data_IF_145774898430
#
_entry.id   IF_145774898430
#
_cell.length_a   1.000
_cell.length_b   1.000
_cell.length_c   1.000
_cell.angle_alpha   90.00
_cell.angle_beta   90.00
_cell.angle_gamma   90.00
#
_symmetry.space_group_name_H-M   'P 1'
#
loop_
_entity.id
_entity.type
_entity.pdbx_description
1 polymer ?
#
# COMPACT_ATOMS: atom_id res chain seq x y z
N UNK A 1 8.22 10.03 -15.57
CA UNK A 1 8.99 8.14 -15.29
C UNK A 1 7.61 7.98 -14.90
N UNK A 2 7.92 6.35 -16.38
CA UNK A 2 6.91 5.47 -15.68
C UNK A 2 8.35 4.31 -15.01
N UNK A 3 7.66 3.55 -14.30
CA UNK A 3 8.32 2.47 -13.99
C UNK A 3 7.78 1.06 -13.22
N UNK A 4 8.17 -0.21 -13.29
CA UNK A 4 7.21 -1.24 -13.26
C UNK A 4 7.81 -1.89 -11.54
N UNK A 5 7.01 -2.71 -11.26
CA UNK A 5 6.98 -3.33 -10.00
C UNK A 5 6.77 -4.45 -10.66
N UNK A 6 7.34 -5.45 -10.75
CA UNK A 6 7.03 -6.83 -11.65
C UNK A 6 7.75 -8.00 -10.40
N UNK A 7 6.93 -8.07 -9.35
CA UNK A 7 7.30 -8.96 -8.08
C UNK A 7 6.19 -9.83 -8.74
N UNK A 8 7.44 -11.36 -8.38
CA UNK A 8 5.46 -12.45 -8.41
C UNK A 8 5.73 -12.69 -9.86
N UNK A 9 6.84 -12.21 -11.01
CA UNK A 9 6.58 -12.56 -12.56
C UNK A 9 7.63 -12.98 -12.75
N UNK A 10 8.80 -13.56 -12.04
CA UNK A 10 10.05 -14.10 -12.22
C UNK A 10 10.89 -13.38 -12.95
N UNK A 11 10.96 -11.90 -12.86
CA UNK A 11 12.46 -10.98 -13.96
C UNK A 11 13.48 -11.03 -12.86
N UNK A 12 13.54 -11.52 -11.74
CA UNK A 12 14.44 -11.58 -10.89
C UNK A 12 14.77 -9.71 -10.44
N UNK A 13 16.12 -9.77 -9.27
CA UNK A 13 16.25 -8.37 -8.95
C UNK A 13 15.64 -6.90 -9.84
N UNK A 14 16.37 -7.38 -10.83
CA UNK A 14 15.92 -5.96 -12.00
C UNK A 14 14.58 -5.07 -12.07
N UNK A 15 13.88 -6.02 -12.26
CA UNK A 15 12.39 -5.91 -12.76
C UNK A 15 11.24 -6.07 -11.55
N UNK A 16 11.31 -7.35 -10.33
CA UNK A 16 10.77 -7.41 -9.08
C UNK A 16 11.00 -7.19 -8.04
N UNK A 17 11.64 -5.63 -7.87
CA UNK A 17 11.64 -4.52 -6.72
C UNK A 17 10.87 -3.52 -6.67
N UNK A 18 10.29 -3.38 -5.64
CA UNK A 18 9.24 -2.43 -5.44
C UNK A 18 10.17 -0.83 -5.21
N UNK A 19 9.96 0.14 -6.24
CA UNK A 19 10.79 1.23 -5.84
C UNK A 19 10.58 2.21 -5.37
N UNK A 20 9.38 2.32 -4.78
CA UNK A 20 9.10 3.41 -4.12
C UNK A 20 10.14 3.60 -3.09
N UNK A 21 10.93 2.97 -1.97
CA UNK A 21 11.38 3.08 -1.21
C UNK A 21 12.80 4.11 -1.55
N UNK A 22 13.33 3.30 -2.62
CA UNK A 22 14.92 3.95 -3.29
C UNK A 22 14.32 5.52 -4.37
N UNK A 23 13.19 5.49 -4.61
CA UNK A 23 13.25 7.11 -5.04
C UNK A 23 12.18 7.87 -3.84
N UNK A 24 12.13 7.59 -3.15
CA UNK A 24 11.45 8.33 -1.87
C UNK A 24 12.87 8.97 -0.95
N UNK A 25 14.13 8.61 -1.32
CA UNK A 25 15.21 8.96 -0.68
C UNK A 25 15.58 10.60 -1.08
N UNK A 26 14.89 10.38 -2.55
CA UNK A 26 15.34 12.15 -3.26
C UNK A 26 14.52 12.91 -3.21
N UNK A 27 14.67 14.31 -2.81
CA UNK A 27 13.93 15.49 -2.25
C UNK A 27 13.73 15.31 -3.93
N UNK A 28 12.19 16.00 -4.29
CA UNK A 28 12.26 16.60 -5.24
C UNK A 28 10.95 15.56 -6.49
N UNK A 29 11.47 14.40 -5.86
CA UNK A 29 10.47 13.58 -6.86
C UNK A 29 8.97 13.58 -6.42
N UNK A 30 7.41 13.47 -6.95
CA UNK A 30 6.33 13.27 -6.49
C UNK A 30 5.94 11.84 -7.02
N UNK A 31 5.69 10.76 -6.34
CA UNK A 31 5.80 9.52 -6.19
C UNK A 31 4.41 9.28 -6.87
N UNK A 32 3.50 8.39 -7.40
CA UNK A 32 2.34 8.07 -7.62
C UNK A 32 2.40 6.66 -7.99
N UNK A 33 1.31 5.79 -7.28
CA UNK A 33 1.24 4.12 -7.15
C UNK A 33 -0.48 3.96 -7.66
N UNK A 34 -0.79 4.18 -8.31
CA UNK A 34 -2.19 3.58 -8.61
C UNK A 34 -2.60 1.94 -8.35
N UNK A 35 -3.90 2.16 -7.94
CA UNK A 35 -3.96 0.87 -7.55
C UNK A 35 -5.71 0.10 -8.65
N UNK A 36 -5.92 0.99 -9.46
CA UNK A 36 -7.11 0.80 -10.10
C UNK A 36 -6.73 1.39 -11.31
N UNK A 37 -7.72 1.13 -12.80
CA UNK A 37 -8.08 1.80 -13.92
C UNK A 37 -8.43 3.44 -13.86
N UNK A 38 -9.16 3.86 -12.57
CA UNK A 38 -9.62 5.13 -12.49
C UNK A 38 -8.50 6.07 -12.13
N UNK A 39 -7.56 5.58 -10.93
CA UNK A 39 -6.86 6.22 -10.25
C UNK A 39 -5.26 6.23 -11.37
N UNK A 40 -4.99 5.62 -11.83
CA UNK A 40 -4.16 5.69 -13.16
C UNK A 40 -4.55 6.29 -14.10
N UNK A 41 -5.95 6.58 -14.52
CA UNK A 41 -6.04 8.17 -15.37
C UNK A 41 -6.17 9.45 -14.66
N UNK A 42 -6.92 9.43 -13.67
CA UNK A 42 -6.66 10.81 -12.88
C UNK A 42 -5.27 11.22 -12.39
N UNK A 43 -4.23 10.45 -12.21
CA UNK A 43 -3.42 10.31 -11.38
C UNK A 43 -2.41 10.48 -12.70
N UNK A 44 -2.03 10.23 -13.44
CA UNK A 44 -1.73 10.38 -14.96
C UNK A 44 -1.83 11.99 -15.72
N UNK A 45 -3.63 12.08 -15.34
CA UNK A 45 -3.73 13.48 -16.01
C UNK A 45 -3.04 14.67 -15.26
N UNK A 46 -2.90 14.42 -13.59
CA UNK A 46 -2.30 15.09 -13.00
C UNK A 46 -0.40 15.04 -12.42
N UNK A 47 -0.25 13.74 -13.25
CA UNK A 47 1.21 13.84 -13.34
C UNK A 47 2.00 14.72 -14.58
N UNK A 48 1.12 14.58 -15.89
CA UNK A 48 1.34 15.28 -17.06
C UNK A 48 1.46 17.07 -16.86
N UNK A 49 0.45 17.41 -15.76
CA UNK A 49 0.12 18.76 -15.21
C UNK A 49 1.35 19.32 -14.33
N UNK A 50 1.69 18.67 -13.30
CA UNK A 50 2.43 18.66 -12.43
C UNK A 50 3.99 19.12 -13.28
N UNK A 51 4.60 20.26 -12.71
CA UNK A 51 5.92 20.72 -12.96
C UNK A 51 6.78 20.38 -11.91
N UNK A 52 6.69 19.50 -11.58
CA UNK A 52 7.59 18.79 -10.88
C UNK A 52 8.30 17.38 -11.69
N UNK A 53 9.02 16.56 -11.28
CA UNK A 53 9.37 15.36 -11.53
C UNK A 53 8.14 14.34 -11.18
N UNK A 54 8.02 13.45 -11.93
CA UNK A 54 6.79 12.43 -11.39
C UNK A 54 7.10 10.80 -11.66
N UNK A 55 7.47 9.26 -10.48
CA UNK A 55 7.12 8.53 -11.02
C UNK A 55 6.25 7.80 -10.57
N UNK A 56 5.68 7.46 -11.68
CA UNK A 56 4.92 6.21 -11.79
C UNK A 56 4.69 4.99 -11.73
N UNK A 57 4.65 4.25 -10.36
CA UNK A 57 4.81 3.31 -10.33
C UNK A 57 3.46 2.20 -10.94
N UNK A 58 3.97 1.20 -11.72
CA UNK A 58 2.91 -0.17 -12.44
C UNK A 58 3.12 -0.85 -11.89
N UNK A 59 2.34 -1.53 -10.93
CA UNK A 59 2.41 -2.93 -10.76
C UNK A 59 2.08 -3.86 -11.58
N UNK A 60 3.04 -4.63 -12.11
CA UNK A 60 1.92 -5.86 -13.54
C UNK A 60 1.35 -6.55 -12.80
N UNK A 61 1.06 -7.40 -11.56
CA UNK A 61 -0.07 -7.86 -11.28
C UNK A 61 -1.69 -7.47 -11.83
N UNK A 62 -1.06 -5.80 -11.95
CA UNK A 62 -2.36 -5.01 -12.03
C UNK A 62 -3.00 -4.87 -13.42
N UNK A 63 -2.10 -5.61 -14.13
CA UNK A 63 -2.32 -4.90 -15.93
C UNK A 63 -3.53 -5.67 -16.39
N UNK A 64 -3.95 -6.58 -15.85
CA UNK A 64 -5.04 -7.73 -16.35
C UNK A 64 -6.12 -7.67 -15.67
N UNK A 65 -5.86 -6.91 -14.14
CA UNK A 65 -6.91 -7.01 -12.96
C UNK A 65 -7.81 -5.88 -13.82
N UNK A 66 -9.27 -6.55 -13.71
CA UNK A 66 -10.37 -5.55 -13.90
C UNK A 66 -10.70 -4.59 -12.57
N UNK A 67 -11.47 -3.29 -12.77
CA UNK A 67 -11.28 -2.37 -11.68
C UNK A 67 -12.66 -1.34 -12.08
N UNK A 68 -12.88 -0.57 -11.46
CA UNK A 68 -13.76 0.64 -11.28
C UNK A 68 -12.78 1.45 -12.93
N UNK A 69 -13.17 1.98 -13.81
CA UNK A 69 -12.49 2.75 -14.67
C UNK A 69 -13.71 4.06 -15.34
N UNK A 70 -12.45 5.19 -15.92
CA UNK A 70 -13.91 5.91 -16.64
C UNK A 70 -14.37 5.33 -18.03
N UNK A 71 -15.29 5.00 -18.53
CA UNK A 71 -16.22 4.49 -19.43
C UNK A 71 -16.41 5.69 -20.55
N UNK A 72 -16.27 7.11 -20.30
CA UNK A 72 -16.53 7.93 -20.94
C UNK A 72 -16.16 9.40 -20.95
N UNK A 73 -15.61 9.19 -19.65
CA UNK A 73 -14.62 11.20 -19.77
C UNK A 73 -13.29 10.17 -19.13
N UNK A 74 -12.54 11.31 -20.08
CA UNK A 74 -11.12 10.45 -19.52
C UNK A 74 -10.33 11.87 -19.00
N UNK A 75 -11.11 12.47 -19.14
CA UNK A 75 -10.10 14.38 -18.54
C UNK A 75 -10.87 14.46 -17.21
N UNK A 76 -10.17 14.09 -16.27
CA UNK A 76 -11.24 13.83 -15.14
C UNK A 76 -9.41 13.82 -14.16
N UNK A 77 -9.03 14.53 -13.19
CA UNK A 77 -7.61 14.37 -12.23
C UNK A 77 -8.25 14.43 -10.97
N UNK A 78 -6.86 13.27 -10.59
CA UNK A 78 -6.70 13.22 -8.71
C UNK A 78 -5.57 14.16 -8.73
N UNK A 79 -5.80 14.95 -7.59
CA UNK A 79 -4.91 15.60 -6.77
C UNK A 79 -4.10 14.77 -6.67
N UNK A 80 -2.99 14.64 -6.79
CA UNK A 80 -1.63 14.53 -5.78
C UNK A 80 -1.41 14.95 -4.54
N UNK A 81 -0.73 13.58 -3.98
CA UNK A 81 -0.81 14.03 -1.88
C UNK A 81 -2.45 13.50 -1.49
N UNK A 82 -3.05 13.06 -2.08
CA UNK A 82 -4.86 12.35 -1.95
C UNK A 82 -4.91 11.30 -1.54
N UNK A 83 -5.12 10.89 -0.52
CA UNK A 83 -5.12 9.12 -0.09
C UNK A 83 -6.42 9.32 -0.72
N UNK A 84 -6.66 7.56 -0.56
CA UNK A 84 -8.51 7.33 -0.45
C UNK A 84 -8.97 6.41 0.69
N UNK A 85 -9.89 6.06 1.15
CA UNK A 85 -10.43 4.95 1.52
C UNK A 85 -11.10 4.44 1.02
N UNK A 86 -10.89 3.38 0.66
CA UNK A 86 -10.87 2.05 0.01
C UNK A 86 -12.64 0.93 0.01
N UNK A 87 -11.92 0.81 1.51
CA UNK A 87 -12.72 0.16 2.44
C UNK A 87 -12.71 0.84 3.82
N UNK A 88 -14.32 1.37 4.39
CA UNK A 88 -14.50 1.65 5.48
C UNK A 88 -14.22 0.61 6.53
N UNK A 89 -13.92 1.10 7.97
CA UNK A 89 -13.84 -0.17 8.84
C UNK A 89 -13.29 0.75 10.16
N UNK A 90 -13.07 -0.11 11.09
CA UNK A 90 -13.21 0.84 12.95
C UNK A 90 -12.29 -0.22 13.81
N UNK A 91 -12.30 -1.62 12.99
CA UNK A 91 -10.83 -2.11 14.04
C UNK A 91 -9.35 -1.64 13.82
N UNK A 92 -8.92 -1.98 13.20
CA UNK A 92 -7.45 -0.77 12.24
C UNK A 92 -7.51 -0.34 11.10
N UNK A 93 -6.51 0.65 10.92
CA UNK A 93 -6.02 1.07 9.65
C UNK A 93 -5.21 0.22 9.26
N UNK A 94 -5.09 0.42 7.47
CA UNK A 94 -4.55 -0.60 6.75
C UNK A 94 -4.07 0.41 5.72
N UNK A 95 -2.96 0.56 5.75
CA UNK A 95 -1.86 1.40 5.05
C UNK A 95 -1.60 0.81 3.85
N UNK A 96 -2.05 1.35 2.72
CA UNK A 96 -1.34 0.40 1.26
C UNK A 96 -1.66 1.39 -0.06
N UNK A 97 -0.80 0.80 -1.30
CA UNK A 97 -0.47 1.26 -2.21
C UNK A 97 -0.80 0.26 -3.26
N UNK A 98 -0.96 0.50 -4.71
CA UNK A 98 -0.83 -0.23 -5.63
C UNK A 98 -1.55 -1.73 -5.50
N UNK A 99 -0.93 -2.65 -6.07
CA UNK A 99 -1.34 -3.95 -5.65
C UNK A 99 -1.73 -4.41 -4.61
N UNK A 100 -1.23 -3.92 -3.53
CA UNK A 100 -1.13 -4.28 -2.04
C UNK A 100 -2.31 -4.13 -1.83
N UNK A 101 -3.14 -2.80 -2.18
CA UNK A 101 -4.82 -2.23 -1.98
C UNK A 101 -6.08 -3.28 -2.02
N UNK A 102 -5.60 -3.79 -3.50
CA UNK A 102 -6.96 -4.49 -3.96
C UNK A 102 -6.76 -5.96 -2.85
N UNK A 103 -5.59 -6.87 -2.06
CA UNK A 103 -5.42 -7.96 -1.67
C UNK A 103 -5.91 -7.25 -0.14
N UNK A 104 -5.25 -6.49 0.08
CA UNK A 104 -5.65 -5.57 1.45
C UNK A 104 -7.46 -5.63 2.10
N UNK A 105 -8.09 -5.19 0.94
CA UNK A 105 -9.50 -5.17 0.92
C UNK A 105 -9.76 -6.70 0.80
N UNK A 106 -9.47 -7.55 -0.29
CA UNK A 106 -9.62 -9.35 -0.24
C UNK A 106 -9.58 -10.23 1.27
N UNK A 107 -8.65 -9.70 1.71
CA UNK A 107 -7.86 -10.08 2.94
C UNK A 107 -9.34 -9.64 4.23
N UNK A 108 -9.56 -8.54 4.01
CA UNK A 108 -10.39 -7.98 5.16
C UNK A 108 -11.77 -9.01 5.00
N UNK A 109 -11.97 -8.79 3.89
CA UNK A 109 -13.51 -9.72 3.51
C UNK A 109 -13.25 -10.96 3.71
N UNK A 110 -12.72 -11.49 3.17
CA UNK A 110 -12.00 -13.14 3.67
C UNK A 110 -12.11 -13.53 4.71
N UNK A 111 -11.39 -12.88 5.71
CA UNK A 111 -11.72 -13.12 7.39
C UNK A 111 -12.96 -12.23 8.12
N UNK A 112 -13.47 -11.72 7.20
CA UNK A 112 -14.51 -11.12 8.28
C UNK A 112 -14.28 -9.73 9.12
N UNK A 113 -12.93 -9.57 9.09
CA UNK A 113 -12.53 -8.04 9.74
C UNK A 113 -12.99 -6.95 9.40
N UNK A 114 -13.26 -5.73 10.35
CA UNK A 114 -13.49 -5.06 10.27
C UNK A 114 -12.43 -3.53 10.09
N UNK A 115 -11.39 -4.16 9.26
CA UNK A 115 -10.45 -3.17 8.63
C UNK A 115 -10.94 -1.57 7.88
N UNK A 116 -10.61 -0.68 8.49
CA UNK A 116 -10.49 0.25 7.47
C UNK A 116 -8.62 0.55 6.30
N UNK A 117 -9.14 0.53 4.99
CA UNK A 117 -8.71 -0.09 3.98
C UNK A 117 -7.82 1.41 2.86
N UNK A 118 -6.59 2.29 2.93
CA UNK A 118 -6.54 3.45 2.68
C UNK A 118 -5.84 2.95 1.53
N UNK A 119 -6.23 3.32 0.47
CA UNK A 119 -4.85 3.72 -0.82
C UNK A 119 -4.18 4.84 -1.18
N UNK A 120 -3.08 4.77 -0.37
CA UNK A 120 -1.83 5.86 -0.19
C UNK A 120 -2.09 6.60 -1.68
N UNK A 121 -2.09 6.00 -2.40
CA UNK A 121 -2.11 6.68 -3.94
C UNK A 121 -0.58 7.62 -4.32
N UNK A 122 -0.24 8.53 -2.96
CA UNK A 122 0.73 9.26 -3.41
C UNK A 122 1.81 8.85 -2.45
N UNK A 123 3.01 8.90 -2.69
CA UNK A 123 4.09 8.44 -1.89
C UNK A 123 5.63 9.16 -1.98
N UNK A 124 5.02 10.41 -2.55
CA UNK A 124 6.53 11.18 -2.50
C UNK A 124 6.31 11.60 -0.77
N UNK A 125 7.82 12.33 0.28
CA UNK A 125 7.21 13.18 1.21
C UNK A 125 6.72 13.96 1.43
N UNK A 126 6.70 14.81 0.88
CA UNK A 126 5.64 15.83 0.85
C UNK A 126 4.58 15.99 0.63
N UNK A 127 3.88 14.76 0.11
CA UNK A 127 2.66 14.66 -0.62
C UNK A 127 1.61 13.17 -0.07
N UNK A 128 2.36 13.03 1.17
CA UNK A 128 1.48 11.83 1.87
C UNK A 128 -0.04 12.38 2.46
N UNK A 129 -0.70 12.15 2.38
CA UNK A 129 -2.42 12.62 3.11
C UNK A 129 -2.58 12.17 4.34
N UNK A 130 -1.92 13.42 5.19
CA UNK A 130 -1.50 12.81 6.61
C UNK A 130 -2.86 13.32 7.32
N UNK A 131 -3.20 14.13 6.93
CA UNK A 131 -5.07 14.26 6.89
C UNK A 131 -6.09 13.02 7.37
N UNK A 132 -6.20 12.62 6.33
CA UNK A 132 -6.93 11.13 5.60
C UNK A 132 -6.63 9.92 6.83
N UNK A 133 -5.02 10.11 7.14
CA UNK A 133 -3.69 8.93 7.75
C UNK A 133 -4.21 9.42 8.88
N UNK A 134 -4.46 10.44 9.41
CA UNK A 134 -4.38 10.98 10.99
C UNK A 134 -5.97 10.70 11.48
N UNK A 135 -7.07 10.98 10.47
CA UNK A 135 -8.00 10.83 11.10
C UNK A 135 -8.80 9.28 11.14
N UNK A 136 -8.15 8.46 10.34
CA UNK A 136 -8.38 7.04 10.55
C UNK A 136 -7.71 6.20 11.74
N UNK A 137 -6.08 7.14 11.73
CA UNK A 137 -5.35 6.61 13.23
C UNK A 137 -5.98 6.91 14.44
N UNK A 138 -6.53 7.98 14.78
CA UNK A 138 -7.11 8.53 15.54
C UNK A 138 -8.30 7.59 15.87
N UNK A 139 -9.12 6.98 14.93
CA UNK A 139 -10.56 6.06 15.11
C UNK A 139 -10.50 4.84 15.27
N UNK A 140 -8.99 4.69 15.15
CA UNK A 140 -9.07 2.76 15.00
C UNK A 140 -7.93 2.41 16.28
N UNK A 141 -6.91 3.27 16.50
CA UNK A 141 -5.98 3.23 17.42
C UNK A 141 -4.56 2.05 16.74
N UNK A 142 -5.24 1.63 15.90
CA UNK A 142 -4.33 0.51 15.66
C UNK A 142 -3.98 0.69 13.78
N UNK A 143 -2.84 0.42 13.53
CA UNK A 143 -2.28 0.53 12.30
C UNK A 143 -1.02 -0.83 11.47
N UNK A 144 -1.70 -1.28 10.31
CA UNK A 144 -0.97 -2.15 9.90
C UNK A 144 -0.23 -1.07 8.67
N UNK A 145 0.72 -1.16 8.18
CA UNK A 145 1.78 -0.87 7.50
C UNK A 145 1.59 -1.94 6.22
N UNK A 146 1.07 -1.88 5.18
CA UNK A 146 1.24 -3.38 3.86
C UNK A 146 2.07 -2.83 3.08
N UNK A 147 3.30 -3.65 2.58
CA UNK A 147 4.07 -2.96 1.22
C UNK A 147 4.70 -4.53 0.86
N UNK A 148 4.99 -4.26 -0.73
CA UNK A 148 6.03 -5.15 -1.41
C UNK A 148 7.90 -5.45 -0.91
N UNK A 149 7.84 -4.14 -0.75
CA UNK A 149 9.36 -3.46 -0.32
C UNK A 149 9.59 -4.83 0.77
N UNK A 150 10.90 -4.87 1.37
CA UNK A 150 11.51 -5.72 2.19
C UNK A 150 11.00 -4.76 3.41
N UNK A 151 11.49 -5.57 4.89
CA UNK A 151 11.71 -5.14 5.78
C UNK A 151 12.65 -3.62 5.91
N UNK A 152 13.72 -3.99 5.41
CA UNK A 152 14.96 -2.95 5.46
C UNK A 152 14.87 -1.94 4.35
N UNK A 153 14.84 -0.58 5.18
CA UNK A 153 15.24 0.73 3.83
C UNK A 153 14.27 0.56 3.06
N UNK A 154 12.68 -0.01 3.32
CA UNK A 154 11.57 0.04 2.36
C UNK A 154 10.60 1.57 2.65
N UNK A 155 9.91 1.70 1.57
CA UNK A 155 8.89 2.75 2.10
C UNK A 155 8.01 2.71 2.84
N UNK A 156 7.73 1.70 3.18
CA UNK A 156 6.28 1.64 4.33
C UNK A 156 7.66 1.60 5.63
N UNK A 157 8.99 1.41 6.29
CA UNK A 157 10.07 1.87 6.72
C UNK A 157 9.78 3.48 7.66
N UNK A 158 9.74 4.22 6.62
CA UNK A 158 9.61 5.49 6.18
C UNK A 158 8.75 6.21 7.03
N UNK A 159 7.25 5.64 6.69
CA UNK A 159 6.12 6.00 6.62
C UNK A 159 5.08 5.27 8.13
N UNK A 160 5.91 3.95 8.81
CA UNK A 160 5.48 3.84 9.92
C UNK A 160 6.22 4.66 11.02
N UNK A 161 7.52 5.08 10.92
CA UNK A 161 8.52 5.94 11.14
C UNK A 161 7.52 7.56 11.47
N UNK A 162 6.79 7.91 10.70
CA UNK A 162 6.36 9.47 10.47
C UNK A 162 4.93 8.90 11.21
N UNK A 163 4.22 8.07 11.50
CA UNK A 163 2.75 7.61 12.01
C UNK A 163 2.99 7.47 13.32
N UNK A 164 4.31 6.74 13.71
CA UNK A 164 4.86 6.54 14.91
C UNK A 164 5.15 7.69 15.55
N UNK A 165 6.08 8.73 15.06
CA UNK A 165 6.30 10.27 15.68
C UNK A 165 5.38 10.87 15.48
N UNK A 166 3.78 11.17 14.90
CA UNK A 166 2.80 11.90 14.40
C UNK A 166 2.04 11.62 15.21
N UNK A 167 1.14 10.40 15.48
CA UNK A 167 0.41 9.95 16.12
C UNK A 167 0.40 8.76 17.01
N UNK A 168 1.88 8.83 18.13
CA UNK A 168 1.82 8.05 19.47
C UNK A 168 1.36 7.58 20.37
N UNK A 169 0.57 9.39 20.41
CA UNK A 169 -0.49 9.40 21.50
C UNK A 169 -1.98 8.40 21.39
N UNK A 170 -2.37 8.37 20.06
CA UNK A 170 -3.77 8.05 19.12
C UNK A 170 -3.22 6.59 19.32
N UNK A 171 -1.92 5.90 19.14
CA UNK A 171 -1.86 4.23 19.39
C UNK A 171 -1.73 3.06 20.47
N UNK A 172 -2.83 2.48 20.14
CA UNK A 172 -2.42 1.28 20.96
C UNK A 172 -1.31 0.36 21.18
N UNK A 173 -1.06 0.21 20.19
CA UNK A 173 0.43 -0.51 19.95
C UNK A 173 1.36 -0.06 18.96
N UNK A 174 2.78 -0.85 18.65
CA UNK A 174 3.35 -0.45 17.76
C UNK A 174 3.17 -0.55 16.25
N UNK A 175 3.29 0.32 15.05
CA UNK A 175 2.70 0.06 13.92
C UNK A 175 3.20 -1.74 13.54
N UNK A 176 1.86 -2.18 13.20
CA UNK A 176 1.82 -3.33 12.29
C UNK A 176 2.86 -3.58 11.23
N UNK A 177 3.74 -3.91 10.56
CA UNK A 177 4.52 -3.98 9.14
C UNK A 177 4.17 -5.27 8.87
N UNK A 178 3.48 -5.12 7.63
CA UNK A 178 3.51 -6.78 6.67
C UNK A 178 4.34 -6.40 5.23
N UNK A 179 5.27 -6.95 5.17
CA UNK A 179 6.17 -6.44 3.69
C UNK A 179 7.00 -7.64 3.40
N UNK A 180 7.69 -7.87 2.26
CA UNK A 180 7.90 -8.40 1.47
C UNK A 180 9.85 -8.84 2.09
N UNK A 181 10.09 -10.49 1.83
CA UNK A 181 11.11 -11.04 2.49
C UNK A 181 12.37 -9.75 2.55
N UNK A 182 13.77 -10.08 2.93
CA UNK A 182 14.72 -9.88 3.05
C UNK A 182 16.46 -10.40 1.86
N UNK A 183 15.45 -11.07 1.37
CA UNK A 183 16.12 -12.15 -0.38
C UNK A 183 16.06 -11.15 -1.26
N UNK A 184 16.16 -11.04 -2.22
CA UNK A 184 16.65 -10.37 -3.78
C UNK A 184 15.80 -11.64 -4.42
N UNK A 185 14.73 -11.06 -4.77
CA UNK A 185 13.80 -11.54 -5.96
C UNK A 185 14.70 -12.53 -6.75
N UNK A 186 14.09 -13.56 -6.78
CA UNK A 186 14.94 -14.84 -7.88
C UNK A 186 14.09 -14.70 -9.12
N UNK A 187 14.70 -15.00 -10.32
CA UNK A 187 13.76 -15.76 -11.89
C UNK A 187 13.24 -16.73 -11.71
N UNK A 188 13.38 -17.65 -10.81
CA UNK A 188 12.51 -18.48 -10.43
C UNK A 188 11.49 -18.11 -10.04
N UNK A 189 10.06 -18.09 -10.57
CA UNK A 189 8.86 -18.03 -9.93
C UNK A 189 8.71 -18.45 -8.63
N UNK A 190 8.87 -19.87 -8.32
CA UNK A 190 8.94 -20.67 -6.97
C UNK A 190 9.67 -20.17 -5.81
N UNK A 191 10.68 -19.71 -6.33
CA UNK A 191 12.12 -18.99 -5.35
C UNK A 191 11.16 -17.03 -5.26
N UNK A 192 10.83 -16.89 -5.74
CA UNK A 192 10.38 -15.21 -5.84
C UNK A 192 9.35 -15.28 -4.92
N UNK A 193 8.36 -16.04 -4.55
CA UNK A 193 7.26 -16.32 -3.78
C UNK A 193 7.93 -16.08 -2.43
N UNK A 194 9.09 -16.43 -1.76
CA UNK A 194 9.70 -16.03 -0.92
C UNK A 194 10.11 -14.76 -0.11
N UNK A 195 9.84 -13.75 -1.59
CA UNK A 195 10.13 -12.54 -1.33
C UNK A 195 9.20 -11.80 -1.43
N UNK A 196 8.21 -11.77 -1.79
CA UNK A 196 6.94 -10.78 -1.88
C UNK A 196 5.72 -11.29 -0.88
N UNK A 197 4.56 -10.44 -0.73
CA UNK A 197 3.60 -10.78 0.17
C UNK A 197 2.96 -10.65 -0.48
N UNK A 198 1.63 -12.05 -0.06
CA UNK A 198 0.20 -12.63 -0.92
C UNK A 198 -0.92 -12.51 0.38
N UNK A 199 -1.89 -13.15 0.11
CA UNK A 199 -2.84 -13.08 1.03
C UNK A 199 -2.78 -13.54 2.06
N UNK A 200 -1.52 -14.44 2.29
CA UNK A 200 -1.42 -15.68 3.57
C UNK A 200 -0.57 -14.74 4.44
N UNK A 201 0.58 -13.94 4.09
CA UNK A 201 1.20 -12.92 5.22
C UNK A 201 0.30 -11.76 5.33
N UNK A 202 -0.61 -11.39 5.11
CA UNK A 202 -1.41 -10.15 4.89
C UNK A 202 -2.79 -11.10 5.88
N UNK A 203 -3.14 -11.88 5.82
CA UNK A 203 -4.09 -12.48 6.92
C UNK A 203 -3.27 -13.01 8.00
N UNK A 204 -2.39 -13.26 8.33
CA UNK A 204 -1.49 -13.46 9.43
C UNK A 204 -1.22 -11.93 10.35
N UNK A 205 -0.48 -10.80 9.42
CA UNK A 205 -0.42 -9.82 9.70
C UNK A 205 -1.57 -8.91 10.34
N UNK A 206 -3.29 -9.62 9.84
CA UNK A 206 -4.88 -8.66 10.43
C UNK A 206 -4.93 -10.12 12.13
N UNK A 207 -4.73 -10.89 11.55
CA UNK A 207 -4.69 -11.96 12.60
C UNK A 207 -3.65 -10.90 13.66
N UNK A 208 -2.66 -11.03 13.86
CA UNK A 208 -1.90 -10.06 15.02
C UNK A 208 -1.63 -8.70 15.33
N UNK A 209 -2.18 -8.27 14.40
CA UNK A 209 -2.87 -6.74 15.05
C UNK A 209 -4.03 -7.11 15.47
N UNK A 210 -4.80 -7.87 15.55
CA UNK A 210 -6.23 -8.18 16.56
C UNK A 210 -6.12 -8.82 17.28
N UNK A 211 -5.14 -9.64 17.84
CA UNK A 211 -4.52 -10.35 19.01
C UNK A 211 -3.49 -9.09 19.68
N UNK A 212 -2.39 -8.57 19.34
CA UNK A 212 -1.84 -7.68 19.67
C UNK A 212 -3.22 -6.64 20.44
N UNK A 213 -4.38 -6.23 20.13
CA UNK A 213 -4.86 -5.28 20.33
C UNK A 213 -6.39 -5.58 21.43
N UNK A 214 -5.91 -7.22 22.00
CA UNK A 214 -7.04 -7.40 22.62
C UNK A 214 -8.32 -7.98 21.72
N UNK A 215 -8.44 -8.06 20.91
CA UNK A 215 -9.59 -8.32 19.79
C UNK A 215 -9.48 -9.17 19.39
N UNK A 216 -10.48 -10.47 18.78
CA UNK A 216 -10.79 -11.55 18.66
C UNK A 216 -10.78 -11.40 17.33
N UNK A 217 -10.86 -13.05 16.38
CA UNK A 217 -11.00 -12.66 15.20
C UNK A 217 -12.87 -13.41 15.04
N UNK A 218 -13.28 -13.00 14.15
CA UNK A 218 -14.92 -13.01 13.92
C UNK A 218 -14.94 -15.09 14.15
N UNK A 219 -16.05 -15.41 14.77
CA UNK A 219 -16.45 -16.55 14.86
C UNK A 219 -16.29 -17.40 13.64
N UNK A 220 -15.62 -18.38 13.15
CA UNK A 220 -15.63 -19.59 12.37
C UNK A 220 -14.61 -19.29 11.07
N UNK A 221 -14.26 -17.96 11.33
CA UNK A 221 -12.82 -17.60 10.93
C UNK A 221 -11.30 -18.62 11.01
N UNK A 222 -10.82 -18.62 9.63
CA UNK A 222 -8.97 -18.83 10.52
C UNK A 222 -8.21 -17.65 9.80
N UNK A 223 -7.21 -17.69 10.76
CA UNK A 223 -5.84 -16.91 9.85
C UNK A 223 -5.29 -17.40 8.66
#
# INVERSE_FOLDING_TARGET
VRTKCAIGTGYGSQHSMDPAGMYAMWPGWRIVAPSTPFDYVGLMNSALLCEDPVLVIEHVALYNASGPGPLEDLDYFIPLGKAKVVRPGSAFTVLAYSAMTPLAVQAADEMGVDAEVIDLRSLDRAGLDWETIGASVRKTNNVVMLEQGPLTASYGAMVTDEVQRRFFDDLDQPVVRIHGGESSPSVSKVLERAAFVGLEEIRAGFARVLADSGRALPPGRTA
#
